data_IF_659001289514
#
_entry.id   IF_659001289514
#
_cell.length_a   1.000
_cell.length_b   1.000
_cell.length_c   1.000
_cell.angle_alpha   90.00
_cell.angle_beta   90.00
_cell.angle_gamma   90.00
#
_symmetry.space_group_name_H-M   'P 1'
#
loop_
_entity.id
_entity.type
_entity.pdbx_description
1 polymer ?
#
# COMPACT_ATOMS: atom_id res chain seq x y z
N UNK A 1 57.43 13.05 33.52
CA UNK A 1 56.27 12.97 33.96
C UNK A 1 54.75 12.91 32.74
N UNK A 2 54.96 13.62 31.58
CA UNK A 2 53.93 13.79 30.77
C UNK A 2 53.94 12.99 29.36
N UNK A 3 54.43 11.63 29.80
CA UNK A 3 54.10 10.47 28.81
C UNK A 3 52.86 9.49 29.08
N UNK A 4 52.46 9.84 30.56
CA UNK A 4 51.42 8.51 31.16
C UNK A 4 50.28 9.21 30.43
N UNK A 5 50.01 10.35 30.38
CA UNK A 5 48.85 11.43 30.51
C UNK A 5 48.44 11.43 28.91
N UNK A 6 49.18 11.35 27.83
CA UNK A 6 48.67 11.43 26.44
C UNK A 6 48.55 10.02 25.91
N UNK A 7 48.69 8.49 26.80
CA UNK A 7 48.16 7.19 26.85
C UNK A 7 47.01 7.18 26.80
N UNK A 8 46.40 7.59 28.27
CA UNK A 8 45.03 7.48 28.47
C UNK A 8 44.34 7.69 27.89
N UNK A 9 44.56 9.32 27.39
CA UNK A 9 43.73 9.59 26.42
C UNK A 9 43.52 9.13 24.81
N UNK A 10 44.86 9.31 24.58
CA UNK A 10 44.38 7.58 23.04
C UNK A 10 43.63 6.97 23.35
N UNK A 11 43.99 6.06 24.06
CA UNK A 11 43.47 4.83 24.56
C UNK A 11 41.87 4.89 24.85
N UNK A 12 41.10 6.26 25.46
CA UNK A 12 39.96 6.43 25.67
C UNK A 12 39.17 6.87 24.70
N UNK A 13 39.61 7.50 23.86
CA UNK A 13 39.47 8.27 21.84
C UNK A 13 38.99 6.97 21.26
N UNK A 14 40.27 5.96 21.21
CA UNK A 14 40.29 5.08 20.27
C UNK A 14 38.74 3.89 20.65
N UNK A 15 38.62 3.58 22.20
CA UNK A 15 37.88 2.63 22.56
C UNK A 15 36.44 3.71 21.83
N UNK A 16 36.24 5.07 22.48
CA UNK A 16 34.89 5.68 22.21
C UNK A 16 34.81 5.60 20.44
N UNK A 17 35.76 5.96 19.54
CA UNK A 17 35.53 5.95 18.18
C UNK A 17 35.11 4.09 17.61
N UNK A 18 35.61 2.89 18.37
CA UNK A 18 35.04 1.76 18.13
C UNK A 18 33.95 1.64 18.84
N UNK A 19 33.12 1.63 20.00
CA UNK A 19 32.17 1.97 20.18
C UNK A 19 31.23 2.51 19.27
N UNK A 20 31.26 3.45 18.91
CA UNK A 20 30.46 4.41 17.85
C UNK A 20 30.25 3.93 16.69
N UNK A 21 31.63 3.28 16.64
CA UNK A 21 31.50 1.78 14.62
C UNK A 21 30.66 0.46 15.40
N UNK A 22 30.73 0.12 16.43
CA UNK A 22 29.88 -0.79 16.76
C UNK A 22 28.50 -0.36 16.79
N UNK A 23 28.20 0.59 17.87
CA UNK A 23 26.76 0.80 17.77
C UNK A 23 25.94 1.05 16.17
N UNK A 24 26.43 1.86 15.39
CA UNK A 24 26.53 1.84 14.04
C UNK A 24 26.14 0.78 13.29
N UNK A 25 26.81 -0.36 13.46
CA UNK A 25 27.28 -1.54 12.65
C UNK A 25 25.71 -2.45 13.06
N UNK A 26 25.82 -2.38 14.53
CA UNK A 26 24.43 -3.07 15.34
C UNK A 26 23.13 -2.23 14.85
N UNK A 27 23.08 -0.82 14.52
CA UNK A 27 22.02 -0.20 14.05
C UNK A 27 21.43 -0.62 12.65
N UNK A 28 22.69 -1.12 12.36
CA UNK A 28 22.65 -0.94 10.84
C UNK A 28 21.72 -2.25 10.12
N UNK A 29 22.78 -3.49 11.23
CA UNK A 29 22.15 -4.88 11.30
C UNK A 29 20.91 -5.00 12.05
N UNK A 30 20.53 -4.14 12.52
CA UNK A 30 18.48 -3.79 13.24
C UNK A 30 17.93 -3.50 12.21
N UNK A 31 18.21 -2.50 11.44
CA UNK A 31 17.47 -2.46 10.46
C UNK A 31 17.00 -3.25 8.95
N UNK A 32 18.93 -3.87 9.05
CA UNK A 32 18.75 -4.82 7.58
C UNK A 32 17.46 -6.01 8.15
N UNK A 33 17.77 -6.59 9.19
CA UNK A 33 16.81 -7.67 9.95
C UNK A 33 15.18 -6.94 9.87
N UNK A 34 14.99 -6.17 10.68
CA UNK A 34 13.98 -5.76 10.38
C UNK A 34 13.41 -5.71 9.06
N UNK A 35 14.35 -5.25 7.69
CA UNK A 35 13.70 -4.99 6.13
C UNK A 35 13.23 -6.40 6.17
N UNK A 36 14.45 -7.53 6.58
CA UNK A 36 14.22 -9.09 6.07
C UNK A 36 12.68 -10.05 6.94
N UNK A 37 12.46 -9.38 8.05
CA UNK A 37 11.50 -9.65 8.16
C UNK A 37 9.93 -9.13 7.23
N UNK A 38 10.19 -7.89 6.72
CA UNK A 38 9.13 -7.22 5.80
C UNK A 38 9.25 -7.85 5.12
N UNK A 39 10.41 -8.48 4.51
CA UNK A 39 10.25 -8.77 2.59
C UNK A 39 10.26 -10.33 3.03
N UNK A 40 10.07 -11.57 3.66
CA UNK A 40 9.75 -12.53 4.30
C UNK A 40 8.18 -12.44 4.51
N UNK A 41 7.84 -12.09 5.41
CA UNK A 41 6.03 -11.88 5.63
C UNK A 41 5.47 -11.35 3.89
N UNK A 42 5.97 -9.98 3.52
CA UNK A 42 5.39 -10.20 2.06
C UNK A 42 5.84 -11.50 0.96
N UNK A 43 6.69 -11.90 1.10
CA UNK A 43 6.67 -13.16 0.21
C UNK A 43 5.90 -14.01 0.04
N UNK A 44 6.23 -14.30 1.83
CA UNK A 44 4.86 -15.21 2.38
C UNK A 44 3.43 -15.03 1.98
N UNK A 45 3.20 -13.52 2.20
CA UNK A 45 1.47 -13.02 1.81
C UNK A 45 1.57 -13.68 0.46
N UNK A 46 2.04 -13.33 -0.52
CA UNK A 46 2.29 -13.17 -1.86
C UNK A 46 1.65 -14.87 -2.85
N UNK A 47 3.04 -15.86 -1.76
CA UNK A 47 2.93 -17.45 -2.02
C UNK A 47 1.60 -17.87 -1.27
N UNK A 48 0.66 -17.24 -0.28
CA UNK A 48 -0.57 -17.83 0.44
C UNK A 48 -1.71 -16.72 -0.78
N UNK A 49 -1.87 -15.94 -1.20
CA UNK A 49 -2.29 -15.35 -1.87
C UNK A 49 -2.76 -15.76 -3.16
N UNK A 50 -2.15 -16.22 -3.92
CA UNK A 50 -2.38 -17.38 -4.84
C UNK A 50 -3.47 -18.80 -4.46
N UNK A 51 -3.89 -18.69 -3.29
CA UNK A 51 -4.89 -19.56 -3.05
C UNK A 51 -6.55 -18.94 -2.69
N UNK A 52 -7.36 -18.84 -2.91
CA UNK A 52 -8.61 -18.48 -2.22
C UNK A 52 -8.53 -18.94 -1.05
N UNK A 53 -8.09 -18.20 0.14
CA UNK A 53 -7.56 -18.92 1.83
C UNK A 53 -9.22 -19.05 2.13
N UNK A 54 -10.07 -18.16 1.66
CA UNK A 54 -11.94 -18.24 2.33
C UNK A 54 -12.82 -18.35 0.83
N UNK A 55 -13.93 -19.22 0.62
CA UNK A 55 -14.05 -19.15 0.25
C UNK A 55 -14.87 -18.00 -1.10
N UNK A 56 -14.94 -17.59 -1.54
CA UNK A 56 -15.77 -16.51 -2.52
C UNK A 56 -17.23 -16.56 -1.69
N UNK A 57 -17.50 -15.29 -1.39
CA UNK A 57 -19.22 -14.76 -0.84
C UNK A 57 -20.00 -13.93 -1.86
N UNK A 58 -21.18 -13.81 -2.21
CA UNK A 58 -21.40 -12.35 -2.32
C UNK A 58 -22.02 -11.41 -1.15
N UNK A 59 -21.00 -10.07 -1.24
CA UNK A 59 -20.76 -8.93 -1.11
C UNK A 59 -21.34 -7.89 -1.15
N UNK A 60 -22.17 -7.00 -0.96
CA UNK A 60 -22.19 -5.67 -1.18
C UNK A 60 -20.52 -4.91 -1.47
N UNK A 61 -20.05 -4.18 -2.29
CA UNK A 61 -19.27 -3.58 -2.51
C UNK A 61 -18.51 -2.32 -1.56
N UNK A 62 -20.33 -1.64 -1.20
CA UNK A 62 -20.16 -0.63 -0.30
C UNK A 62 -19.58 -0.87 1.50
N UNK A 63 -19.85 -2.52 1.59
CA UNK A 63 -19.44 -2.59 3.06
C UNK A 63 -18.51 -2.83 2.53
N UNK A 64 -18.01 -3.62 1.81
CA UNK A 64 -15.85 -4.08 1.48
C UNK A 64 -15.47 -2.42 1.71
N UNK A 65 -15.82 -1.18 0.79
CA UNK A 65 -15.62 -0.02 1.35
C UNK A 65 -15.41 0.38 2.62
N UNK A 66 -16.48 -0.14 3.15
CA UNK A 66 -16.77 0.65 5.06
C UNK A 66 -16.08 0.10 5.76
N UNK A 67 -15.07 -1.40 5.47
CA UNK A 67 -15.01 -1.90 6.35
C UNK A 67 -13.46 -1.55 6.07
N UNK A 68 -13.04 -1.53 4.80
CA UNK A 68 -11.39 -1.08 4.44
C UNK A 68 -11.13 0.16 5.27
N UNK A 69 -12.08 1.42 5.78
CA UNK A 69 -12.37 2.85 6.21
C UNK A 69 -11.98 2.35 7.55
N UNK A 70 -12.94 1.83 7.59
CA UNK A 70 -12.80 1.17 9.71
C UNK A 70 -11.47 0.35 9.52
N UNK A 71 -10.93 -0.15 9.20
CA UNK A 71 -9.15 -0.57 9.26
C UNK A 71 -8.33 0.42 9.22
N UNK A 72 -8.32 1.35 8.50
CA UNK A 72 -7.26 2.14 8.48
C UNK A 72 -7.95 3.44 9.27
N UNK A 73 -8.71 3.48 9.70
CA UNK A 73 -9.22 4.53 10.66
C UNK A 73 -8.25 3.78 12.18
N UNK A 74 -8.13 2.72 12.42
CA UNK A 74 -7.61 2.23 13.64
C UNK A 74 -6.40 2.10 12.99
N UNK A 75 -5.64 2.12 12.29
CA UNK A 75 -4.19 1.78 11.55
C UNK A 75 -3.60 3.28 11.87
N UNK A 76 -4.56 4.53 11.39
CA UNK A 76 -3.85 5.97 11.08
C UNK A 76 -4.03 6.42 12.77
N UNK A 77 -3.30 6.53 13.82
CA UNK A 77 -3.70 7.44 14.80
C UNK A 77 -4.05 9.10 14.40
N UNK A 78 -4.13 9.60 15.35
CA UNK A 78 -5.20 11.05 15.16
C UNK A 78 -4.05 12.62 14.26
N UNK A 79 -2.97 12.10 13.62
CA UNK A 79 -1.91 12.41 12.76
C UNK A 79 -1.81 12.83 11.42
N UNK A 80 -2.52 12.29 10.71
CA UNK A 80 -2.29 12.63 9.09
C UNK A 80 -3.55 13.14 8.52
N UNK A 81 -3.71 14.00 7.31
CA UNK A 81 -4.12 15.11 7.18
C UNK A 81 -5.59 14.45 6.40
N UNK A 82 -6.60 15.09 6.69
CA UNK A 82 -7.59 14.68 6.62
C UNK A 82 -8.06 14.13 4.73
N UNK A 83 -8.26 13.34 4.27
CA UNK A 83 -8.71 13.06 3.14
C UNK A 83 -9.83 12.97 3.42
N UNK A 84 -10.69 13.77 2.33
CA UNK A 84 -12.16 13.53 1.54
C UNK A 84 -11.84 12.38 0.84
N UNK A 85 -12.69 11.09 1.38
CA UNK A 85 -13.22 10.32 0.38
C UNK A 85 -14.83 10.22 0.22
N UNK A 86 -14.75 10.05 -1.28
CA UNK A 86 -16.20 10.23 -2.00
C UNK A 86 -16.56 8.99 -2.43
N UNK A 87 -17.20 8.71 -2.28
CA UNK A 87 -18.38 7.53 -3.05
C UNK A 87 -18.90 8.12 -4.03
N UNK A 88 -18.74 7.62 -5.39
CA UNK A 88 -19.85 8.11 -6.74
C UNK A 88 -20.96 7.10 -6.67
N UNK A 89 -22.54 7.98 -6.49
CA UNK A 89 -23.51 7.52 -6.85
C UNK A 89 -23.78 6.47 -7.46
N UNK A 90 -22.65 6.01 -8.39
CA UNK A 90 -22.61 4.88 -9.05
C UNK A 90 -22.34 2.92 -7.92
N UNK A 91 -21.89 3.39 -6.41
CA UNK A 91 -21.48 2.76 -5.75
C UNK A 91 -22.77 3.08 -4.55
N UNK A 92 -23.03 4.10 -4.40
CA UNK A 92 -23.64 5.15 -3.26
C UNK A 92 -24.83 4.38 -3.01
N UNK A 93 -25.62 4.83 -4.04
CA UNK A 93 -27.01 4.71 -4.04
C UNK A 93 -27.48 3.58 -5.17
N UNK A 94 -26.30 2.48 -6.08
CA UNK A 94 -26.77 1.55 -6.80
C UNK A 94 -25.47 0.25 -6.21
N UNK A 95 -26.52 -0.70 -5.54
CA UNK A 95 -25.66 -1.72 -4.99
C UNK A 95 -25.27 -2.31 -5.74
N UNK A 96 -23.66 -3.17 -5.88
CA UNK A 96 -23.29 -3.36 -6.47
C UNK A 96 -22.66 -4.82 -5.27
N UNK A 97 -23.47 -5.88 -5.90
CA UNK A 97 -23.00 -7.41 -5.43
C UNK A 97 -21.83 -7.86 -6.18
N UNK A 98 -20.74 -8.43 -5.16
CA UNK A 98 -19.76 -8.78 -5.86
C UNK A 98 -19.20 -10.68 -5.26
N UNK A 99 -18.86 -11.33 -5.98
CA UNK A 99 -18.40 -12.71 -5.29
C UNK A 99 -16.95 -12.89 -5.15
N UNK A 100 -16.53 -12.57 -3.91
CA UNK A 100 -15.34 -12.44 -3.60
C UNK A 100 -14.50 -13.80 -2.34
N UNK A 101 -13.47 -13.47 -2.10
CA UNK A 101 -13.32 -13.76 -0.69
C UNK A 101 -13.06 -11.91 0.40
N UNK A 102 -14.08 -11.69 0.97
CA UNK A 102 -14.17 -10.48 1.52
C UNK A 102 -13.04 -9.91 2.03
N UNK A 103 -12.41 -10.77 2.76
CA UNK A 103 -10.99 -10.26 3.58
C UNK A 103 -9.85 -9.59 2.51
N UNK A 104 -9.87 -10.48 1.53
CA UNK A 104 -9.18 -10.12 0.59
C UNK A 104 -9.59 -8.51 -0.71
N UNK A 105 -11.30 -8.88 -1.06
CA UNK A 105 -11.50 -7.46 -1.78
C UNK A 105 -11.03 -6.29 -0.41
N UNK A 106 -11.37 -6.81 0.89
CA UNK A 106 -10.84 -5.42 1.89
C UNK A 106 -9.55 -4.98 1.81
N UNK A 107 -8.28 -6.14 1.93
CA UNK A 107 -7.44 -5.57 1.73
C UNK A 107 -6.83 -4.91 -0.08
N UNK A 108 -7.38 -5.35 -0.95
CA UNK A 108 -7.30 -4.73 -1.85
C UNK A 108 -7.70 -2.90 -1.65
N UNK A 109 -8.59 -2.38 -1.11
CA UNK A 109 -9.14 -1.09 -0.99
C UNK A 109 -8.19 -0.55 0.38
N UNK A 110 -7.68 -1.50 1.11
CA UNK A 110 -7.07 -0.87 2.07
C UNK A 110 -5.58 -0.57 1.71
N UNK A 111 -5.17 -1.28 0.77
CA UNK A 111 -4.01 -0.89 0.02
C UNK A 111 -3.99 0.59 -1.03
N UNK A 112 -5.05 0.26 -1.70
CA UNK A 112 -5.25 1.64 -2.24
C UNK A 112 -5.92 3.02 -1.56
N UNK A 113 -6.76 2.67 -0.35
CA UNK A 113 -6.32 4.10 0.51
C UNK A 113 -5.32 4.32 1.49
N UNK A 114 -4.56 3.60 1.99
CA UNK A 114 -3.17 3.15 2.58
C UNK A 114 -2.11 4.47 1.73
N UNK A 115 -1.75 3.86 0.20
CA UNK A 115 -1.05 4.34 -0.87
C UNK A 115 -1.68 5.79 -0.41
N UNK A 116 -2.94 6.01 -1.03
CA UNK A 116 -3.74 7.42 -1.05
C UNK A 116 -2.96 8.53 0.11
N UNK A 117 -2.97 8.35 1.40
CA UNK A 117 -2.81 9.03 2.57
C UNK A 117 -1.45 9.02 2.36
N UNK A 118 -0.38 8.28 2.12
CA UNK A 118 0.76 8.05 2.49
C UNK A 118 1.70 8.72 1.14
N UNK A 119 1.10 9.02 -0.21
CA UNK A 119 1.62 9.50 -1.20
C UNK A 119 1.05 11.10 -2.05
N UNK A 120 -0.10 11.35 -0.90
CA UNK A 120 -0.52 12.74 -0.53
C UNK A 120 0.53 13.92 -0.78
N UNK A 121 1.61 13.89 -0.34
CA UNK A 121 2.67 15.05 -0.73
C UNK A 121 2.42 15.88 0.07
N UNK A 122 2.73 17.33 -0.42
CA UNK A 122 2.16 18.64 0.04
C UNK A 122 0.55 18.89 -0.67
N UNK A 123 -0.06 17.73 -1.26
CA UNK A 123 -1.54 18.23 -1.53
C UNK A 123 -1.99 18.82 -0.76
N UNK A 124 -3.03 20.65 -0.99
CA UNK A 124 -3.62 20.98 -0.39
C UNK A 124 -5.11 20.58 -0.12
N UNK A 125 -5.36 19.76 -0.86
CA UNK A 125 -6.71 19.39 -0.60
C UNK A 125 -6.98 17.77 -1.10
N UNK A 126 -6.16 16.77 -0.24
CA UNK A 126 -6.42 15.34 -0.31
C UNK A 126 -7.35 15.04 -0.62
N UNK A 127 -7.82 14.18 -2.10
CA UNK A 127 -9.23 13.76 -2.58
C UNK A 127 -8.97 12.56 -2.98
N UNK A 128 -9.62 11.17 -2.64
CA UNK A 128 -10.05 10.21 -3.06
C UNK A 128 -11.46 10.18 -3.42
N UNK A 129 -11.56 9.16 -4.54
CA UNK A 129 -13.35 9.03 -5.17
C UNK A 129 -13.46 7.49 -5.58
N UNK A 130 -13.98 6.78 -5.06
CA UNK A 130 -13.93 5.48 -5.19
C UNK A 130 -15.92 5.48 -6.10
N UNK A 131 -15.65 4.75 -7.11
CA UNK A 131 -17.01 4.46 -8.40
C UNK A 131 -16.73 3.43 -8.68
N UNK A 132 -18.27 3.14 -10.10
CA UNK A 132 -17.84 2.22 -10.88
C UNK A 132 -18.30 2.57 -11.85
N UNK A 133 -17.78 2.33 -13.24
CA UNK A 133 -18.05 2.73 -14.38
C UNK A 133 -17.31 2.35 -15.93
N UNK A 134 -18.14 1.81 -16.78
CA UNK A 134 -17.54 1.00 -17.87
C UNK A 134 -17.08 -0.47 -17.78
N UNK A 135 -17.82 -0.69 -16.54
CA UNK A 135 -18.33 -2.44 -15.92
C UNK A 135 -16.65 -2.81 -15.11
N UNK A 136 -16.01 -1.24 -14.85
CA UNK A 136 -15.09 -1.59 -13.71
C UNK A 136 -15.08 -0.60 -12.60
N UNK A 137 -14.51 -1.32 -11.35
CA UNK A 137 -14.25 -0.38 -10.40
C UNK A 137 -13.23 0.99 -10.85
N UNK A 138 -13.26 2.02 -9.90
CA UNK A 138 -12.02 2.55 -9.75
C UNK A 138 -11.59 3.36 -8.38
N UNK A 139 -10.64 3.79 -8.19
CA UNK A 139 -9.92 4.20 -7.16
C UNK A 139 -9.11 5.09 -7.42
N UNK A 140 -9.31 6.65 -8.03
CA UNK A 140 -8.98 7.77 -8.51
C UNK A 140 -9.04 8.94 -7.37
N UNK A 141 -7.43 8.97 -7.03
CA UNK A 141 -6.68 9.66 -6.62
C UNK A 141 -6.14 11.37 -6.99
N UNK A 142 -5.61 12.23 -6.47
CA UNK A 142 -5.17 13.47 -6.73
C UNK A 142 -3.77 13.86 -6.14
N UNK A 143 -3.06 13.08 -6.31
CA UNK A 143 -1.74 12.32 -5.91
C UNK A 143 -0.15 12.91 -6.50
N UNK A 144 0.75 12.96 -6.58
CA UNK A 144 1.93 12.72 -7.42
C UNK A 144 1.68 12.46 -8.96
N UNK A 145 1.09 12.02 -9.00
CA UNK A 145 0.48 10.89 -10.65
C UNK A 145 1.91 9.98 -10.72
N UNK A 146 1.76 8.74 -11.40
CA UNK A 146 2.40 8.03 -11.92
C UNK A 146 3.02 7.98 -13.67
N UNK A 147 4.60 8.29 -13.55
CA UNK A 147 4.96 8.28 -15.00
C UNK A 147 4.47 7.11 -16.21
N UNK A 148 3.92 7.25 -17.29
CA UNK A 148 3.51 6.70 -18.31
C UNK A 148 4.39 5.30 -18.23
N UNK A 149 5.76 5.69 -18.43
CA UNK A 149 7.15 4.68 -18.22
C UNK A 149 7.24 3.60 -16.98
N UNK A 150 6.33 3.81 -15.38
CA UNK A 150 6.14 3.35 -14.43
C UNK A 150 5.02 2.55 -14.61
N UNK A 151 3.88 2.83 -15.05
CA UNK A 151 2.30 2.31 -14.87
C UNK A 151 2.70 0.83 -14.96
N UNK A 152 3.47 0.09 -15.69
CA UNK A 152 3.51 -1.44 -15.86
C UNK A 152 4.27 -2.24 -14.38
N UNK A 153 5.04 -1.12 -14.53
CA UNK A 153 6.15 -1.38 -13.13
C UNK A 153 5.64 -0.95 -11.70
N UNK A 154 4.37 -0.23 -11.63
CA UNK A 154 3.62 -0.23 -10.33
C UNK A 154 3.84 -1.50 -9.36
N UNK A 155 3.03 -2.19 -10.38
CA UNK A 155 2.56 -3.55 -10.19
C UNK A 155 3.77 -5.36 -10.08
N UNK A 156 4.90 -4.73 -10.11
CA UNK A 156 5.98 -5.39 -9.50
C UNK A 156 6.34 -5.58 -8.42
N UNK A 157 6.87 -6.90 -7.92
CA UNK A 157 7.34 -7.38 -6.75
C UNK A 157 8.26 -6.23 -5.98
N UNK A 158 8.22 -5.46 -4.98
CA UNK A 158 9.55 -4.54 -4.65
C UNK A 158 9.93 -3.31 -5.66
N UNK A 159 8.44 -3.06 -6.28
CA UNK A 159 8.80 -1.79 -7.23
C UNK A 159 8.53 -0.70 -6.56
N UNK A 160 8.81 0.71 -6.28
CA UNK A 160 8.88 1.54 -5.42
C UNK A 160 9.10 2.58 -6.60
N UNK A 161 8.26 3.67 -6.63
CA UNK A 161 8.12 4.86 -7.30
C UNK A 161 9.23 6.07 -6.66
N UNK A 162 9.08 5.89 -5.38
CA UNK A 162 10.25 6.67 -4.58
C UNK A 162 11.58 5.73 -3.51
N UNK A 163 12.29 5.66 -3.58
CA UNK A 163 13.66 4.32 -3.80
C UNK A 163 13.85 5.27 -2.07
N UNK A 164 13.73 5.71 -1.75
CA UNK A 164 13.62 6.26 -0.16
C UNK A 164 12.67 5.49 0.67
N UNK A 165 11.24 5.42 -0.04
CA UNK A 165 9.90 4.58 1.01
C UNK A 165 11.10 3.18 1.47
N UNK A 166 10.99 3.14 3.17
CA UNK A 166 11.18 2.61 4.07
C UNK A 166 9.92 0.93 3.44
N UNK A 167 9.26 0.75 3.06
CA UNK A 167 7.95 0.01 2.72
C UNK A 167 8.78 -0.79 1.10
N UNK A 168 8.00 -2.15 1.55
CA UNK A 168 8.81 -3.47 0.77
C UNK A 168 8.60 -2.75 -0.49
N UNK A 169 6.71 -2.02 -0.47
CA UNK A 169 6.79 -1.89 -2.27
C UNK A 169 6.09 -3.09 -2.73
N UNK A 170 5.61 -4.23 -1.68
CA UNK A 170 4.60 -5.44 -2.42
C UNK A 170 3.22 -4.79 -2.40
N UNK A 171 2.62 -4.07 -1.96
CA UNK A 171 1.02 -3.58 -1.97
C UNK A 171 0.63 -3.47 -3.27
N UNK A 172 0.85 -3.07 -4.25
CA UNK A 172 -0.13 -2.78 -5.59
C UNK A 172 0.41 -4.38 -6.29
N UNK A 173 1.69 -5.15 -6.27
CA UNK A 173 1.81 -6.53 -6.26
C UNK A 173 0.43 -7.44 -5.85
N UNK A 174 0.47 -7.27 -4.49
CA UNK A 174 -0.66 -8.32 -3.60
C UNK A 174 -2.11 -7.62 -4.08
N UNK A 175 -2.86 -6.17 -4.81
CA UNK A 175 -3.75 -5.65 -5.37
C UNK A 175 -3.83 -6.60 -6.75
N UNK A 176 -2.84 -6.31 -7.35
CA UNK A 176 -2.85 -7.25 -8.72
C UNK A 176 -3.04 -8.98 -8.56
N UNK A 177 -2.57 -9.51 -7.88
CA UNK A 177 -2.56 -10.95 -7.70
C UNK A 177 -4.11 -11.15 -6.89
N UNK A 178 -4.42 -10.46 -6.07
CA UNK A 178 -5.93 -10.89 -5.50
C UNK A 178 -7.11 -10.53 -6.44
N UNK A 179 -7.25 -9.67 -7.72
CA UNK A 179 -7.48 -9.65 -8.29
C UNK A 179 -7.47 -10.43 -9.37
N UNK A 180 -6.57 -10.56 -9.75
CA UNK A 180 -6.25 -11.87 -10.67
C UNK A 180 -6.83 -13.37 -10.27
N UNK A 181 -6.83 -13.93 -9.37
CA UNK A 181 -7.15 -14.72 -8.38
C UNK A 181 -8.76 -14.86 -8.54
N UNK A 182 -9.47 -13.53 -8.43
CA UNK A 182 -10.77 -13.59 -8.45
C UNK A 182 -11.41 -13.15 -9.98
N UNK A 183 -10.27 -13.46 -11.13
CA UNK A 183 -10.69 -13.72 -12.60
C UNK A 183 -10.62 -12.27 -13.17
N UNK A 184 -9.98 -11.21 -12.27
CA UNK A 184 -10.35 -9.93 -12.88
C UNK A 184 -9.39 -9.07 -13.42
N UNK A 185 -9.05 -8.16 -13.91
CA UNK A 185 -8.10 -7.40 -14.42
C UNK A 185 -7.46 -5.95 -13.32
N UNK A 186 -6.79 -5.52 -13.42
CA UNK A 186 -5.83 -4.20 -12.89
C UNK A 186 -5.34 -3.26 -14.05
N UNK A 187 -5.36 -2.01 -13.92
CA UNK A 187 -5.03 -1.12 -14.59
C UNK A 187 -4.51 0.20 -13.99
N UNK A 188 -3.80 1.40 -14.50
CA UNK A 188 -3.97 2.70 -14.00
C UNK A 188 -3.59 3.48 -15.31
N UNK A 189 -4.45 4.26 -15.00
CA UNK A 189 -4.39 5.80 -16.02
C UNK A 189 -4.24 6.81 -14.80
N UNK A 190 -2.86 7.75 -15.70
CA UNK A 190 -2.10 8.62 -15.17
C UNK A 190 -1.57 9.53 -16.05
N UNK A 191 -1.73 10.95 -16.14
CA UNK A 191 -1.14 11.52 -16.77
C UNK A 191 0.76 11.99 -15.94
N UNK A 192 0.73 11.41 -14.93
CA UNK A 192 2.12 12.17 -13.90
C UNK A 192 1.92 13.41 -13.65
N UNK A 193 2.79 13.76 -13.50
CA UNK A 193 3.28 15.46 -12.81
C UNK A 193 1.98 16.19 -11.94
N UNK A 194 1.31 15.63 -10.84
CA UNK A 194 1.14 16.22 -10.02
C UNK A 194 -0.64 15.69 -10.29
N UNK A 195 -0.90 15.21 -10.96
CA UNK A 195 -2.59 14.91 -12.08
C UNK A 195 -2.91 13.99 -11.35
N UNK A 196 -2.26 13.37 -10.18
CA UNK A 196 -2.82 12.23 -9.27
C UNK A 196 -3.13 10.81 -10.30
N UNK A 197 -3.19 9.65 -10.14
CA UNK A 197 -3.79 8.60 -10.57
C UNK A 197 -5.21 7.80 -10.24
N UNK A 198 -5.46 6.99 -11.62
CA UNK A 198 -6.78 6.33 -11.51
C UNK A 198 -6.61 4.83 -11.58
N UNK A 199 -6.72 4.52 -10.73
CA UNK A 199 -6.47 2.69 -10.49
C UNK A 199 -8.13 1.89 -10.85
N UNK A 200 -7.93 1.25 -12.21
CA UNK A 200 -9.57 0.54 -12.80
C UNK A 200 -8.90 -0.90 -12.11
N UNK A 201 -10.17 -1.19 -11.93
CA UNK A 201 -10.06 -3.07 -11.73
C UNK A 201 -11.27 -3.77 -11.75
N UNK A 202 -11.24 -4.55 -12.31
CA UNK A 202 -13.14 -5.73 -12.46
C UNK A 202 -12.80 -7.21 -11.56
N UNK A 203 -14.23 -6.95 -10.67
CA UNK A 203 -14.88 -8.13 -9.79
C UNK A 203 -15.15 -9.05 -10.28
N UNK A 204 -15.61 -10.11 -10.01
CA UNK A 204 -16.84 -10.68 -10.67
C UNK A 204 -18.44 -10.23 -9.84
N UNK A 205 -19.17 -9.74 -10.69
CA UNK A 205 -20.14 -8.42 -10.43
C UNK A 205 -21.78 -9.51 -11.24
N UNK A 206 -22.41 -9.90 -9.60
CA UNK A 206 -23.32 -10.38 -9.46
C UNK A 206 -24.59 -10.34 -9.99
N UNK A 207 -24.95 -10.21 -11.34
CA UNK A 207 -25.87 -9.59 -11.89
C UNK A 207 -27.05 -10.75 -11.49
N UNK A 208 -28.25 -9.46 -10.86
CA UNK A 208 -29.18 -10.53 -10.59
C UNK A 208 -29.98 -10.54 -12.15
N UNK A 209 -29.52 -12.01 -12.63
CA UNK A 209 -30.74 -12.29 -13.50
C UNK A 209 -31.55 -12.46 -13.33
N UNK A 210 -32.93 -11.83 -13.11
CA UNK A 210 -34.34 -12.13 -13.32
C UNK A 210 -34.82 -13.37 -13.47
N UNK A 211 -35.03 -14.30 -13.43
CA UNK A 211 -35.97 -15.05 -14.10
C UNK A 211 -37.22 -15.34 -13.29
#
# INVERSE_FOLDING_TARGET
MRKKDIKSEEEEDINKDKREDIETDLRMIGEAVEKMDHLWRNTLKLSRIGRIVNPPEDVSFKEIVKDALDQISGEIGSNEKDIEIFLEDSISKKEKIVHVDRERAVEVLTNFIGNAIRYMGDQPKPKMEIGYQKDAFFVRDNRIGISPDQQEKVFQLFYKIDKKSERSGAGLAIVKRIIEVHGGQIWIESEGNGKGSTFYFTLPVVSKSWR
#
